data_IF_653027945799
#
_entry.id   IF_653027945799
#
_cell.length_a   1.000
_cell.length_b   1.000
_cell.length_c   1.000
_cell.angle_alpha   90.00
_cell.angle_beta   90.00
_cell.angle_gamma   90.00
#
_symmetry.space_group_name_H-M   'P 1'
#
loop_
_entity.id
_entity.type
_entity.pdbx_description
1 polymer ?
#
# COMPACT_ATOMS: atom_id res chain seq x y z
N UNK A 1 -14.73 34.06 27.56
CA UNK A 1 -13.42 35.42 27.57
C UNK A 1 -13.42 36.00 26.44
N UNK A 2 -12.88 37.00 26.26
CA UNK A 2 -12.40 37.63 24.74
C UNK A 2 -11.35 37.23 24.28
N UNK A 3 -10.17 36.45 25.01
CA UNK A 3 -8.63 35.85 24.47
C UNK A 3 -7.74 35.43 25.42
N UNK A 4 -7.40 34.26 25.85
CA UNK A 4 -6.45 33.78 26.73
C UNK A 4 -5.01 33.07 26.01
N UNK A 5 -4.12 34.09 26.32
CA UNK A 5 -2.67 33.08 26.39
C UNK A 5 -1.90 33.06 27.64
N UNK A 6 -1.88 31.84 27.63
CA UNK A 6 -1.61 31.29 28.66
C UNK A 6 0.09 31.08 28.42
N UNK A 7 1.12 31.37 28.63
CA UNK A 7 2.70 31.36 28.02
C UNK A 7 3.33 30.74 29.60
N UNK A 8 3.55 29.44 29.61
CA UNK A 8 3.96 29.04 30.83
C UNK A 8 5.15 28.57 30.72
N UNK A 9 6.50 29.11 30.78
CA UNK A 9 7.82 29.07 30.50
C UNK A 9 8.39 28.44 31.78
N UNK A 10 8.06 26.94 31.89
CA UNK A 10 8.86 26.46 33.14
C UNK A 10 7.62 25.74 33.93
N UNK A 11 7.43 24.24 33.66
CA UNK A 11 7.08 23.27 34.53
C UNK A 11 5.91 23.74 35.40
N UNK A 12 4.57 23.88 34.73
CA UNK A 12 3.28 24.27 35.24
C UNK A 12 2.05 23.65 34.50
N UNK A 13 0.90 23.53 36.22
CA UNK A 13 -0.12 23.04 35.22
C UNK A 13 -1.30 23.69 35.03
N UNK A 14 -1.77 23.70 33.92
CA UNK A 14 -2.76 24.50 33.14
C UNK A 14 -4.18 24.19 33.69
N UNK A 15 -4.91 24.88 34.48
CA UNK A 15 -6.40 23.93 34.35
C UNK A 15 -7.64 24.90 34.43
N UNK A 16 -8.38 24.65 33.71
CA UNK A 16 -9.92 25.75 33.56
C UNK A 16 -10.67 25.17 34.48
N UNK A 17 -10.88 25.35 36.03
CA UNK A 17 -11.64 24.76 36.69
C UNK A 17 -12.96 25.64 37.16
N UNK A 18 -14.44 25.49 37.04
CA UNK A 18 -15.75 26.07 36.87
C UNK A 18 -16.44 25.63 36.07
N UNK A 19 -17.52 26.15 36.34
CA UNK A 19 -18.94 26.32 35.43
C UNK A 19 -18.95 27.09 33.97
N UNK A 20 -18.68 26.55 33.08
CA UNK A 20 -18.81 26.83 31.38
C UNK A 20 -17.79 27.92 30.98
N UNK A 21 -16.53 28.32 30.89
CA UNK A 21 -16.10 29.75 30.66
C UNK A 21 -15.71 28.95 29.14
N UNK A 22 -16.92 29.47 28.50
CA UNK A 22 -16.55 30.09 26.74
C UNK A 22 -16.04 30.68 26.51
N UNK A 23 -15.38 30.14 25.73
CA UNK A 23 -14.62 31.24 24.36
C UNK A 23 -15.37 31.29 23.24
N UNK A 24 -15.32 33.14 22.97
CA UNK A 24 -16.00 33.32 21.75
C UNK A 24 -15.33 34.57 21.50
N UNK A 25 -15.19 34.31 19.81
CA UNK A 25 -14.77 35.90 19.35
C UNK A 25 -13.09 35.76 19.36
N UNK A 26 -12.20 35.29 19.68
CA UNK A 26 -11.27 34.87 20.29
C UNK A 26 -10.51 35.23 18.68
N UNK A 27 -9.66 36.10 18.41
CA UNK A 27 -8.84 36.04 17.12
C UNK A 27 -7.48 36.12 17.20
N UNK A 28 -6.87 35.50 16.11
CA UNK A 28 -5.01 35.84 16.26
C UNK A 28 -5.05 35.87 14.29
N UNK A 29 -3.50 36.45 14.37
CA UNK A 29 -3.88 36.25 12.28
C UNK A 29 -4.00 34.96 11.74
N UNK A 30 -5.08 35.25 10.78
CA UNK A 30 -5.54 33.98 9.57
C UNK A 30 -4.28 33.62 9.48
N UNK A 31 -3.16 34.42 8.84
CA UNK A 31 -2.25 33.85 8.03
C UNK A 31 -0.89 33.09 8.78
N UNK A 32 -1.13 32.94 9.96
CA UNK A 32 0.23 32.69 11.03
C UNK A 32 0.19 32.37 12.49
N UNK A 33 -1.11 32.70 12.69
CA UNK A 33 -1.96 32.39 14.36
C UNK A 33 -2.41 31.36 14.63
N UNK A 34 -1.89 30.59 15.79
CA UNK A 34 -2.78 29.16 16.22
C UNK A 34 -3.31 29.34 17.74
N UNK A 35 -4.05 28.54 17.56
CA UNK A 35 -4.63 28.39 19.07
C UNK A 35 -5.81 30.11 19.12
N UNK A 36 -6.78 29.97 18.24
CA UNK A 36 -7.78 31.17 18.31
C UNK A 36 -7.99 31.69 19.75
N UNK A 37 -8.69 30.55 20.20
CA UNK A 37 -9.09 30.74 22.13
C UNK A 37 -7.61 30.25 22.98
N UNK A 38 -7.13 29.12 22.64
CA UNK A 38 -6.46 28.48 23.51
C UNK A 38 -5.02 28.01 22.63
N UNK A 39 -3.97 28.29 23.24
CA UNK A 39 -2.48 27.59 22.70
C UNK A 39 -1.93 27.10 24.00
N UNK A 40 -1.31 26.03 24.10
CA UNK A 40 -0.34 25.05 24.71
C UNK A 40 1.07 25.20 23.49
N UNK A 41 1.64 25.18 24.57
CA UNK A 41 3.38 24.73 24.19
C UNK A 41 4.23 23.77 25.26
N UNK A 42 3.90 22.43 24.55
CA UNK A 42 4.17 21.80 25.36
C UNK A 42 5.62 20.41 25.20
N UNK A 43 7.11 20.86 26.51
CA UNK A 43 7.63 20.42 26.26
C UNK A 43 7.77 18.89 26.59
N UNK A 44 8.92 18.48 26.55
CA UNK A 44 8.83 16.56 26.50
C UNK A 44 8.80 16.16 28.06
N UNK A 45 7.67 15.89 28.31
CA UNK A 45 7.70 15.43 30.20
C UNK A 45 6.27 16.48 30.56
N UNK A 46 5.79 17.16 29.93
CA UNK A 46 4.68 17.78 30.53
C UNK A 46 3.44 17.47 29.13
N UNK A 47 3.35 17.18 28.93
CA UNK A 47 1.90 16.27 27.62
C UNK A 47 1.18 16.52 28.29
N UNK A 48 1.13 16.31 29.63
CA UNK A 48 0.22 15.64 30.68
C UNK A 48 -0.23 16.97 31.80
N UNK A 49 0.28 17.97 31.55
CA UNK A 49 0.12 19.11 32.40
C UNK A 49 -0.97 20.01 31.91
N UNK A 50 -1.94 19.38 31.58
CA UNK A 50 -3.35 20.73 31.19
C UNK A 50 -4.42 19.24 31.46
N UNK A 51 -5.71 20.45 31.88
CA UNK A 51 -6.85 20.31 31.89
C UNK A 51 -7.76 21.22 31.20
N UNK A 52 -8.36 21.24 30.51
CA UNK A 52 -9.22 21.82 29.80
C UNK A 52 -10.73 21.68 29.98
N UNK A 53 -11.38 20.71 31.13
CA UNK A 53 -12.64 20.23 31.56
C UNK A 53 -13.60 20.98 31.46
N UNK A 54 -13.71 22.65 32.10
CA UNK A 54 -14.27 23.42 32.29
C UNK A 54 -14.41 24.91 31.26
N UNK A 55 -13.38 24.08 29.91
CA UNK A 55 -13.80 24.96 29.26
C UNK A 55 -14.94 24.66 27.84
N UNK A 56 -15.39 25.72 27.18
CA UNK A 56 -16.12 25.39 26.03
C UNK A 56 -15.68 26.85 25.22
N UNK A 57 -16.21 25.86 23.74
CA UNK A 57 -15.98 27.51 22.51
C UNK A 57 -17.47 27.35 21.59
N UNK A 58 -17.42 28.48 20.99
CA UNK A 58 -18.56 29.13 21.21
C UNK A 58 -18.86 28.46 19.10
N UNK A 59 -19.85 28.46 19.30
CA UNK A 59 -20.28 27.11 17.94
C UNK A 59 -21.47 27.98 17.16
N UNK A 60 -21.97 29.68 17.59
CA UNK A 60 -21.91 31.12 16.82
C UNK A 60 -21.54 31.55 16.00
N UNK A 61 -22.07 31.25 14.70
CA UNK A 61 -21.44 31.79 13.43
C UNK A 61 -21.02 33.32 13.62
N UNK A 62 -21.57 34.71 14.03
CA UNK A 62 -21.05 35.34 14.37
C UNK A 62 -19.83 35.69 15.83
N UNK A 63 -19.46 34.88 16.71
CA UNK A 63 -18.68 34.83 17.86
C UNK A 63 -18.00 33.25 17.70
N UNK A 64 -17.55 32.85 16.52
CA UNK A 64 -16.76 31.83 16.31
C UNK A 64 -15.17 32.55 16.30
N UNK A 65 -14.58 31.46 17.23
CA UNK A 65 -12.82 31.86 17.15
C UNK A 65 -12.64 31.59 15.64
N UNK A 66 -11.40 32.36 15.77
CA UNK A 66 -10.25 32.30 14.37
C UNK A 66 -9.05 32.16 14.06
N UNK A 67 -8.69 31.67 13.61
CA UNK A 67 -6.85 31.27 13.15
C UNK A 67 -6.27 30.60 12.14
N UNK A 68 -5.20 30.84 11.97
CA UNK A 68 -5.22 29.89 10.61
C UNK A 68 -5.06 28.15 11.00
N UNK A 69 -4.88 27.89 12.00
CA UNK A 69 -4.75 26.39 12.58
C UNK A 69 -5.68 26.63 14.09
N UNK A 70 -6.23 25.50 14.39
CA UNK A 70 -6.46 25.06 15.69
C UNK A 70 -7.45 26.76 16.41
N UNK A 71 -8.66 26.80 15.23
CA UNK A 71 -9.47 27.78 15.78
C UNK A 71 -9.83 28.01 17.23
N UNK A 72 -10.15 27.26 18.05
CA UNK A 72 -10.43 26.92 19.51
C UNK A 72 -9.69 26.28 20.03
N UNK A 73 -8.65 25.38 20.13
CA UNK A 73 -7.29 24.78 20.91
C UNK A 73 -6.35 24.68 19.56
N UNK A 74 -5.02 24.90 19.89
CA UNK A 74 -3.96 24.60 19.66
C UNK A 74 -2.81 23.61 20.73
N UNK A 75 -2.82 22.84 20.25
CA UNK A 75 -1.29 21.77 20.82
C UNK A 75 0.18 21.87 19.85
N UNK A 76 0.93 22.66 20.14
CA UNK A 76 2.47 22.20 20.13
C UNK A 76 2.78 21.18 21.44
N UNK A 77 3.56 20.17 20.78
CA UNK A 77 4.20 19.15 21.78
C UNK A 77 4.98 18.54 21.38
N UNK A 78 5.62 18.32 22.19
CA UNK A 78 7.19 17.13 22.10
C UNK A 78 6.15 15.77 21.68
N UNK A 79 5.67 15.21 22.04
CA UNK A 79 4.94 14.17 21.90
C UNK A 79 3.47 13.99 21.77
N UNK A 80 2.80 14.97 20.66
CA UNK A 80 1.48 15.00 20.56
C UNK A 80 0.99 13.80 21.00
N UNK A 81 0.65 12.76 20.59
CA UNK A 81 -0.01 11.64 20.79
C UNK A 81 -0.03 11.01 22.43
N UNK A 82 0.80 11.63 23.10
CA UNK A 82 1.05 11.55 24.62
C UNK A 82 0.28 12.37 25.31
N UNK A 83 0.08 13.52 25.13
CA UNK A 83 -0.22 14.99 25.07
C UNK A 83 -2.20 14.64 24.84
N UNK A 84 -2.37 13.86 23.42
CA UNK A 84 -3.92 13.51 23.09
C UNK A 84 -3.86 12.04 23.03
N UNK A 85 -4.19 10.88 23.66
CA UNK A 85 -3.98 9.78 23.87
C UNK A 85 -5.08 9.31 23.25
N UNK A 86 -4.75 7.90 22.51
CA UNK A 86 -6.19 7.59 21.84
C UNK A 86 -6.84 6.70 22.76
N UNK A 87 -8.64 6.50 22.50
CA UNK A 87 -9.55 6.15 23.62
C UNK A 87 -9.18 7.34 24.70
N UNK A 88 -8.88 7.99 25.24
CA UNK A 88 -8.63 8.81 26.44
C UNK A 88 -10.56 9.15 26.41
N UNK A 89 -11.00 8.64 27.37
CA UNK A 89 -12.85 9.06 27.73
C UNK A 89 -13.05 9.95 28.44
N UNK A 90 -11.58 11.25 28.34
CA UNK A 90 -10.86 12.34 29.05
C UNK A 90 -11.18 13.33 27.47
N UNK A 91 -11.85 13.12 26.13
CA UNK A 91 -11.69 13.92 25.88
C UNK A 91 -11.92 14.98 26.08
N UNK A 92 -12.90 15.25 27.41
CA UNK A 92 -12.89 16.26 28.17
C UNK A 92 -12.43 17.09 28.59
N UNK A 93 -11.10 16.46 28.73
CA UNK A 93 -9.93 17.65 28.99
C UNK A 93 -9.64 18.42 27.84
N UNK A 94 -10.11 18.17 26.59
CA UNK A 94 -9.87 19.28 25.30
C UNK A 94 -11.18 20.67 25.68
N UNK A 95 -11.95 20.46 26.70
CA UNK A 95 -12.73 21.59 26.39
C UNK A 95 -13.90 21.40 25.49
N UNK A 96 -13.77 20.56 25.01
CA UNK A 96 -14.48 20.05 23.35
C UNK A 96 -15.77 19.17 23.97
N UNK A 97 -17.39 19.49 24.12
CA UNK A 97 -18.72 19.22 23.66
C UNK A 97 -18.55 19.22 22.49
N UNK A 98 -18.40 18.11 21.17
CA UNK A 98 -18.49 17.83 20.31
C UNK A 98 -17.93 19.24 18.69
N UNK A 99 -16.77 18.99 18.92
CA UNK A 99 -15.86 20.13 18.35
C UNK A 99 -15.79 19.44 16.87
N UNK A 100 -16.70 18.53 16.17
CA UNK A 100 -16.84 17.23 15.16
C UNK A 100 -17.06 17.61 13.61
N UNK A 101 -18.18 18.80 13.31
CA UNK A 101 -18.01 19.51 12.02
C UNK A 101 -16.96 19.79 11.61
N UNK A 102 -15.88 20.78 12.48
CA UNK A 102 -15.01 21.41 11.53
C UNK A 102 -13.61 20.89 12.10
N UNK A 103 -12.51 19.83 11.55
CA UNK A 103 -11.32 19.50 12.01
C UNK A 103 -10.24 20.19 12.01
N UNK A 104 -10.34 21.89 11.52
CA UNK A 104 -9.33 23.12 12.13
C UNK A 104 -10.19 23.31 13.39
N UNK A 105 -11.04 23.25 13.92
CA UNK A 105 -11.12 23.91 15.23
C UNK A 105 -10.01 23.37 16.28
N UNK A 106 -9.83 21.83 16.41
CA UNK A 106 -8.51 21.60 17.29
C UNK A 106 -7.44 20.68 16.44
N UNK A 107 -6.33 21.11 16.89
CA UNK A 107 -4.87 21.25 15.94
C UNK A 107 -4.00 20.96 16.33
N UNK A 108 -3.08 20.22 16.18
CA UNK A 108 -1.64 20.65 16.91
C UNK A 108 -0.01 20.28 16.07
N UNK A 109 0.64 20.65 16.71
CA UNK A 109 1.95 19.92 16.03
C UNK A 109 3.03 19.12 16.53
N UNK A 110 3.26 17.99 16.19
CA UNK A 110 4.04 16.56 16.79
C UNK A 110 5.41 16.97 16.67
N UNK A 111 6.14 16.34 17.64
CA UNK A 111 7.57 17.05 17.80
C UNK A 111 8.71 18.23 17.37
N UNK A 112 8.11 19.24 17.66
CA UNK A 112 8.61 20.64 16.95
C UNK A 112 8.31 20.47 15.28
N UNK A 113 7.53 20.03 14.45
CA UNK A 113 7.22 19.91 13.02
C UNK A 113 6.31 20.64 12.83
N UNK A 114 6.38 21.86 12.52
CA UNK A 114 5.23 23.28 12.42
C UNK A 114 5.15 23.43 11.23
N UNK A 115 5.15 22.06 9.94
CA UNK A 115 4.63 22.82 8.72
C UNK A 115 3.37 21.70 8.65
N UNK A 116 3.65 20.92 9.31
CA UNK A 116 1.79 19.72 9.14
C UNK A 116 1.36 19.96 10.69
N UNK A 117 0.15 20.51 10.25
CA UNK A 117 -0.80 20.71 11.67
C UNK A 117 -1.80 19.31 11.46
N UNK A 118 -1.77 19.02 12.60
CA UNK A 118 -2.48 17.36 12.85
C UNK A 118 -3.97 18.00 13.37
N UNK A 119 -4.83 17.64 12.77
CA UNK A 119 -6.32 17.63 13.03
C UNK A 119 -6.25 16.46 15.04
N UNK A 120 -7.05 17.51 15.87
CA UNK A 120 -6.59 16.59 17.14
C UNK A 120 -7.48 15.36 17.18
N UNK A 121 -8.76 15.09 16.73
CA UNK A 121 -9.51 14.06 16.22
C UNK A 121 -8.94 13.29 15.47
N UNK A 122 -8.00 12.81 14.92
CA UNK A 122 -7.32 11.68 14.29
C UNK A 122 -5.92 10.77 14.85
N UNK A 123 -6.08 11.83 16.30
CA UNK A 123 -4.91 11.55 17.22
C UNK A 123 -5.86 10.30 18.36
N UNK A 124 -6.80 11.22 19.05
CA UNK A 124 -7.71 10.56 19.84
C UNK A 124 -8.79 9.25 19.52
N UNK A 125 -9.35 9.19 18.12
CA UNK A 125 -9.58 8.15 17.63
C UNK A 125 -9.10 7.33 16.91
N UNK A 126 -9.61 6.34 17.41
CA UNK A 126 -8.84 4.74 16.97
C UNK A 126 -9.12 4.72 15.16
N UNK A 127 -8.27 4.20 14.35
CA UNK A 127 -8.74 3.43 12.92
C UNK A 127 -9.43 2.32 13.00
N UNK A 128 -10.96 2.62 12.67
CA UNK A 128 -11.39 1.85 12.45
C UNK A 128 -11.27 0.25 11.84
N UNK A 129 -11.43 -1.02 12.99
CA UNK A 129 -11.38 -2.53 12.35
C UNK A 129 -9.63 -2.63 12.27
N UNK A 130 -8.52 -1.82 12.49
CA UNK A 130 -7.37 -1.33 12.29
C UNK A 130 -7.67 -1.41 10.95
N UNK A 131 -7.82 -0.74 10.23
CA UNK A 131 -8.10 -0.37 8.43
C UNK A 131 -7.54 1.06 8.09
N UNK A 132 -6.03 0.79 7.68
CA UNK A 132 -5.29 1.86 7.37
C UNK A 132 -5.05 2.14 5.97
N UNK A 133 -5.37 3.26 5.48
CA UNK A 133 -6.23 3.87 4.67
C UNK A 133 -4.98 4.85 4.11
N UNK A 134 -4.40 4.27 2.57
CA UNK A 134 -3.17 5.31 1.86
C UNK A 134 -3.59 5.98 0.58
N UNK A 135 -3.32 6.96 0.36
CA UNK A 135 -3.42 7.89 -0.95
C UNK A 135 -2.37 8.55 -1.23
N UNK A 136 -2.18 8.92 -2.82
CA UNK A 136 -1.36 10.10 -3.03
C UNK A 136 -1.25 11.18 -2.48
N UNK A 137 -0.11 11.64 -2.78
CA UNK A 137 -0.18 13.44 -2.37
C UNK A 137 -0.50 14.22 -3.88
N UNK A 138 -1.99 14.75 -3.07
CA UNK A 138 -2.34 15.72 -4.18
C UNK A 138 -2.49 16.98 -3.65
N UNK A 139 -1.65 17.50 -2.63
CA UNK A 139 -2.15 18.67 -1.67
C UNK A 139 -3.13 18.34 -0.64
N UNK A 140 -3.29 18.70 0.52
CA UNK A 140 -4.27 18.76 1.62
C UNK A 140 -4.93 20.31 1.34
N UNK A 141 -6.23 20.27 0.12
CA UNK A 141 -7.11 21.67 -0.14
C UNK A 141 -8.77 20.87 0.16
N UNK A 142 -8.84 21.81 0.78
CA UNK A 142 -10.35 21.65 0.80
C UNK A 142 -11.68 20.76 0.11
N UNK A 143 -11.48 19.71 0.24
CA UNK A 143 -12.27 18.86 -0.50
C UNK A 143 -11.48 17.79 -1.27
N UNK A 144 -10.21 17.92 -1.39
CA UNK A 144 -8.91 16.65 -1.52
C UNK A 144 -7.94 16.07 -0.61
N UNK A 145 -8.51 14.94 0.25
CA UNK A 145 -7.93 14.21 0.48
C UNK A 145 -6.89 13.53 0.00
N UNK A 146 -5.18 14.17 0.03
CA UNK A 146 -4.11 13.91 -0.14
C UNK A 146 -3.23 13.06 1.18
N UNK A 147 -2.99 11.83 1.30
CA UNK A 147 -2.27 11.06 1.92
C UNK A 147 -1.09 12.10 2.58
N UNK A 148 -0.56 11.74 3.82
CA UNK A 148 -0.25 12.60 4.35
C UNK A 148 0.53 11.59 5.57
N UNK A 149 2.21 11.06 5.43
CA UNK A 149 2.90 10.19 6.75
C UNK A 149 3.24 11.21 7.95
N UNK A 150 1.51 11.30 9.13
CA UNK A 150 1.89 11.72 10.61
C UNK A 150 1.34 10.97 11.65
N UNK A 151 1.58 11.06 12.73
CA UNK A 151 1.42 10.29 13.95
C UNK A 151 -0.85 10.33 13.75
N UNK A 152 -1.23 10.81 13.37
CA UNK A 152 -2.95 10.79 12.89
C UNK A 152 -2.96 10.26 11.54
N UNK A 153 -2.58 10.26 10.83
CA UNK A 153 -2.74 9.50 9.46
C UNK A 153 -3.08 7.83 9.60
N UNK A 154 -3.95 7.45 8.83
CA UNK A 154 -4.34 6.00 8.53
C UNK A 154 -6.01 5.92 8.51
N UNK A 155 -6.56 6.87 8.57
CA UNK A 155 -8.60 7.01 8.60
C UNK A 155 -8.54 7.73 7.45
N UNK A 156 -10.00 6.76 6.91
CA UNK A 156 -10.34 7.30 5.57
C UNK A 156 -10.54 8.86 5.08
N UNK A 157 -10.65 9.50 5.69
CA UNK A 157 -10.41 10.76 5.78
C UNK A 157 -9.67 11.59 6.36
N UNK A 158 -8.53 11.05 6.68
CA UNK A 158 -6.94 11.40 6.56
C UNK A 158 -6.03 10.06 6.37
N UNK A 159 -6.34 9.91 5.38
CA UNK A 159 -5.19 8.65 4.85
C UNK A 159 -3.72 9.17 4.76
N UNK A 160 -2.49 7.90 5.15
CA UNK A 160 -1.51 8.07 5.22
C UNK A 160 -0.50 8.29 4.09
N UNK A 161 0.69 8.73 3.35
CA UNK A 161 0.87 8.75 2.14
C UNK A 161 1.43 7.75 1.67
N UNK A 162 2.35 7.04 2.89
CA UNK A 162 3.23 5.52 2.48
C UNK A 162 2.33 4.43 2.83
N UNK A 163 2.39 3.46 2.33
CA UNK A 163 2.49 2.16 2.71
C UNK A 163 3.70 1.72 3.76
N UNK A 164 4.54 1.79 3.99
CA UNK A 164 5.65 1.93 4.63
C UNK A 164 5.40 2.61 5.91
N UNK A 165 5.23 3.62 6.22
CA UNK A 165 4.86 4.33 7.36
C UNK A 165 3.79 3.85 8.37
N UNK A 166 2.54 2.80 7.44
CA UNK A 166 1.63 2.64 7.82
C UNK A 166 2.31 0.98 8.35
N UNK A 167 3.35 0.03 8.04
CA UNK A 167 3.92 -0.96 7.99
C UNK A 167 4.66 -0.36 9.57
N UNK A 168 5.61 0.16 9.52
CA UNK A 168 6.63 0.30 9.88
C UNK A 168 6.41 1.14 11.65
N UNK A 169 5.68 2.35 11.21
CA UNK A 169 6.02 3.51 12.04
C UNK A 169 4.15 3.35 13.32
N UNK A 170 3.29 2.96 12.19
CA UNK A 170 1.93 3.29 12.95
C UNK A 170 1.55 1.86 13.85
N UNK A 171 1.81 0.49 13.36
CA UNK A 171 1.61 -0.41 13.72
C UNK A 171 2.31 -1.13 14.24
N UNK A 172 3.78 -0.99 14.26
CA UNK A 172 4.87 -1.86 14.84
C UNK A 172 4.74 -3.48 14.11
N UNK A 173 4.72 -4.51 14.72
CA UNK A 173 5.43 -5.95 14.01
C UNK A 173 3.76 -6.91 15.20
N UNK A 174 3.05 -5.83 15.88
CA UNK A 174 2.08 -7.25 16.23
C UNK A 174 0.94 -7.65 16.13
N UNK A 175 0.30 -6.68 14.82
CA UNK A 175 -0.93 -7.25 14.43
C UNK A 175 -1.49 -7.39 13.26
N UNK A 176 -1.83 -8.41 12.36
CA UNK A 176 -2.21 -8.19 10.92
C UNK A 176 -2.41 -6.92 10.59
N UNK A 177 -1.86 -6.81 9.20
CA UNK A 177 -2.31 -5.27 8.73
C UNK A 177 -2.83 -5.24 7.70
N UNK A 178 -4.22 -4.12 7.78
CA UNK A 178 -5.33 -3.84 6.46
C UNK A 178 -4.90 -2.87 5.97
N UNK A 179 -4.60 -2.94 4.49
CA UNK A 179 -4.52 -1.40 3.57
C UNK A 179 -5.47 -1.19 2.67
N UNK A 180 -5.75 -0.25 2.83
CA UNK A 180 -6.74 -0.50 2.03
C UNK A 180 -6.06 1.03 0.74
N UNK A 181 -6.05 1.15 -0.64
CA UNK A 181 -5.66 2.04 -1.25
C UNK A 181 -6.91 3.18 -1.66
N UNK A 182 -7.23 4.14 -1.20
CA UNK A 182 -8.46 5.29 -1.72
C UNK A 182 -8.71 4.97 -3.46
N UNK A 183 -7.78 5.57 -3.90
CA UNK A 183 -8.17 5.70 -5.27
C UNK A 183 -6.83 4.75 -6.05
N UNK A 184 -5.92 5.76 -5.78
CA UNK A 184 -4.32 5.68 -6.15
C UNK A 184 -3.03 5.54 -5.09
N UNK A 185 -1.76 4.89 -5.22
CA UNK A 185 -0.83 5.15 -4.83
C UNK A 185 0.25 4.92 -5.57
N UNK A 186 1.12 5.71 -4.73
CA UNK A 186 2.88 5.48 -5.62
C UNK A 186 3.94 4.81 -5.16
N UNK A 187 4.01 3.62 -5.93
CA UNK A 187 4.97 2.62 -5.14
C UNK A 187 6.57 3.46 -5.68
N UNK A 188 7.28 4.55 -5.44
CA UNK A 188 8.35 5.38 -6.02
C UNK A 188 10.24 4.29 -4.87
N UNK A 189 9.75 4.00 -4.03
CA UNK A 189 10.74 3.15 -3.23
C UNK A 189 10.72 1.43 -2.68
N UNK A 190 11.64 1.22 -2.53
CA UNK A 190 11.84 -0.36 -2.08
C UNK A 190 11.08 -0.30 -0.26
N UNK A 191 9.92 -1.30 -0.09
CA UNK A 191 9.18 -1.50 1.07
C UNK A 191 9.66 -2.99 1.57
N UNK A 192 10.32 -3.02 2.53
CA UNK A 192 10.44 -4.36 3.05
C UNK A 192 9.49 -4.83 4.10
N UNK A 193 9.09 -6.00 3.70
CA UNK A 193 7.81 -6.51 5.01
C UNK A 193 8.05 -7.73 5.37
N UNK A 194 8.65 -7.41 7.06
CA UNK A 194 9.26 -8.70 7.48
C UNK A 194 8.24 -8.26 8.85
N UNK A 195 6.96 -9.18 8.87
CA UNK A 195 6.61 -9.88 9.67
C UNK A 195 5.79 -11.37 10.30
N UNK A 196 7.39 -11.57 10.92
CA UNK A 196 7.23 -12.88 11.35
C UNK A 196 6.35 -13.95 11.48
N UNK A 197 5.99 -14.15 10.39
CA UNK A 197 4.46 -14.99 9.98
C UNK A 197 3.26 -14.26 9.92
N UNK A 198 2.82 -12.92 10.37
CA UNK A 198 1.84 -12.92 10.22
C UNK A 198 1.14 -11.71 8.52
N UNK A 199 0.41 -11.50 8.61
CA UNK A 199 -0.43 -10.87 7.32
C UNK A 199 0.08 -9.72 7.22
N UNK A 200 0.38 -9.31 6.21
CA UNK A 200 -0.15 -7.95 5.47
C UNK A 200 -1.52 -7.54 4.68
N UNK A 201 -2.43 -7.74 4.26
CA UNK A 201 -3.35 -7.38 3.04
C UNK A 201 -3.70 -5.93 2.63
N UNK A 202 -3.08 -5.65 1.49
CA UNK A 202 -3.37 -4.71 0.77
C UNK A 202 -4.70 -4.67 -0.34
N UNK A 203 -5.46 -3.63 0.05
CA UNK A 203 -6.43 -4.45 -1.12
C UNK A 203 -7.11 -2.53 -1.64
N UNK A 204 -7.73 -2.73 -2.89
CA UNK A 204 -8.48 -1.20 -3.00
C UNK A 204 -9.18 -0.83 -1.74
N UNK A 205 -10.10 0.29 -2.13
CA UNK A 205 -10.52 1.14 -1.20
C UNK A 205 -11.95 0.22 0.07
N UNK A 206 -11.66 0.06 0.84
CA UNK A 206 -12.66 -0.30 2.22
C UNK A 206 -13.28 0.48 2.79
N UNK A 207 -14.32 0.41 3.27
CA UNK A 207 -15.38 1.41 4.00
C UNK A 207 -14.58 1.47 5.33
N UNK A 208 -14.56 2.58 6.26
CA UNK A 208 -14.53 2.57 7.40
C UNK A 208 -15.17 1.16 8.38
N UNK A 209 -16.20 -0.02 7.73
CA UNK A 209 -16.65 -0.75 8.23
C UNK A 209 -16.13 -2.20 7.64
N UNK A 210 -14.95 -2.09 6.67
CA UNK A 210 -14.43 -2.91 6.04
C UNK A 210 -15.03 -3.94 4.97
N UNK A 211 -15.88 -2.96 4.50
CA UNK A 211 -16.57 -2.89 3.16
C UNK A 211 -16.06 -2.81 1.91
N UNK A 212 -16.10 -4.23 0.87
CA UNK A 212 -14.88 -3.82 -0.63
C UNK A 212 -15.96 -2.87 -1.51
N UNK A 213 -15.41 -1.94 -1.92
CA UNK A 213 -15.56 -2.11 -3.76
C UNK A 213 -15.46 -2.81 -4.68
N UNK A 214 -15.76 -2.96 -5.40
CA UNK A 214 -15.58 -4.23 -6.76
C UNK A 214 -14.61 -3.27 -7.92
N UNK A 215 -14.28 -1.86 -7.09
CA UNK A 215 -13.65 -0.87 -8.69
C UNK A 215 -12.41 -0.98 -7.40
N UNK A 216 -11.77 -1.39 -8.40
CA UNK A 216 -10.03 -1.65 -8.11
C UNK A 216 -9.24 -0.07 -8.48
N UNK A 217 -7.95 -0.13 -7.20
CA UNK A 217 -7.42 1.08 -6.61
C UNK A 217 -6.12 0.87 -7.77
N UNK A 218 -5.23 1.80 -8.23
CA UNK A 218 -4.08 2.09 -8.80
C UNK A 218 -3.01 1.71 -7.71
N UNK A 219 -2.03 1.41 -8.14
CA UNK A 219 -0.89 1.61 -7.71
C UNK A 219 0.50 1.54 -8.87
N UNK A 220 1.12 2.38 -9.23
CA UNK A 220 1.69 3.07 -9.77
C UNK A 220 2.97 2.93 -9.30
N UNK A 221 4.00 2.04 -10.23
CA UNK A 221 5.42 1.80 -10.12
C UNK A 221 6.69 2.15 -10.66
N UNK A 222 7.32 2.90 -9.95
CA UNK A 222 8.17 3.41 -10.89
C UNK A 222 9.54 3.85 -10.20
N UNK A 223 10.90 4.06 -11.02
CA UNK A 223 12.08 4.28 -10.21
C UNK A 223 12.20 3.13 -9.46
N UNK A 224 12.59 3.06 -7.97
CA UNK A 224 13.13 2.25 -7.17
C UNK A 224 11.84 1.20 -6.34
N UNK A 225 10.46 1.86 -6.66
CA UNK A 225 9.26 0.94 -6.50
C UNK A 225 9.14 -0.52 -6.42
N UNK A 226 9.51 -1.15 -4.83
CA UNK A 226 9.23 -2.25 -4.87
C UNK A 226 8.80 -2.88 -3.46
N UNK A 227 7.94 -4.11 -3.84
CA UNK A 227 7.67 -4.76 -2.46
C UNK A 227 8.35 -5.97 -1.83
N UNK A 228 9.07 -6.00 -0.98
CA UNK A 228 10.15 -7.42 -0.44
C UNK A 228 9.76 -7.94 0.82
N UNK A 229 9.25 -9.22 0.27
CA UNK A 229 8.57 -10.50 1.58
C UNK A 229 9.71 -11.15 2.07
N UNK A 230 9.95 -10.58 3.22
CA UNK A 230 11.48 -11.52 4.30
C UNK A 230 10.87 -13.01 4.63
N UNK A 231 9.27 -12.42 5.26
CA UNK A 231 9.12 -13.44 5.74
C UNK A 231 7.27 -13.27 6.66
N UNK A 232 6.42 -14.06 6.13
CA UNK A 232 5.16 -13.95 6.61
C UNK A 232 4.31 -14.40 5.69
N UNK A 233 3.14 -13.20 5.64
CA UNK A 233 2.25 -13.61 4.56
C UNK A 233 1.84 -12.08 3.85
N UNK A 234 2.08 -12.01 2.55
CA UNK A 234 1.38 -10.62 2.07
C UNK A 234 0.10 -10.92 1.00
N UNK A 235 -1.23 -10.44 1.15
CA UNK A 235 -2.56 -10.56 0.65
C UNK A 235 -2.60 -9.26 -0.45
N UNK A 236 -3.15 -9.11 -1.74
CA UNK A 236 -3.27 -8.14 -2.52
C UNK A 236 -4.02 -8.54 -3.20
N UNK A 237 -5.19 -7.59 -3.34
CA UNK A 237 -6.33 -7.58 -3.96
C UNK A 237 -7.11 -6.83 -4.52
N UNK A 238 -7.65 -6.61 -5.51
CA UNK A 238 -8.57 -6.11 -6.35
C UNK A 238 -7.57 -4.85 -6.55
N UNK A 239 -6.63 -4.63 -7.46
CA UNK A 239 -5.15 -4.18 -7.20
C UNK A 239 -5.21 -3.84 -9.13
N UNK A 240 -5.00 -2.55 -9.71
CA UNK A 240 -4.33 -2.64 -11.06
C UNK A 240 -3.20 -1.72 -10.58
N UNK A 241 -2.11 -3.02 -10.82
CA UNK A 241 -0.22 -2.45 -11.09
C UNK A 241 -0.11 -1.91 -12.20
N UNK A 242 0.39 -0.54 -12.46
CA UNK A 242 0.36 0.42 -13.08
C UNK A 242 2.03 0.26 -13.75
N UNK A 243 2.65 -0.20 -14.32
CA UNK A 243 4.32 -0.29 -14.08
C UNK A 243 4.59 0.79 -15.56
N UNK A 244 5.70 1.57 -14.79
CA UNK A 244 5.91 2.59 -15.76
C UNK A 244 7.84 2.18 -16.04
N UNK A 245 7.88 2.95 -17.47
CA UNK A 245 9.49 2.83 -18.24
C UNK A 245 10.75 2.82 -17.61
N UNK A 246 10.46 4.28 -16.48
CA UNK A 246 11.50 4.82 -15.35
C UNK A 246 11.54 3.95 -14.05
N UNK A 247 10.79 2.57 -14.41
CA UNK A 247 10.57 1.18 -12.99
C UNK A 247 12.58 1.20 -13.33
N UNK A 248 13.13 0.94 -11.93
CA UNK A 248 13.82 -0.12 -12.32
C UNK A 248 14.20 -1.60 -12.14
N UNK A 249 14.91 -2.43 -13.18
CA UNK A 249 14.59 -3.69 -13.67
C UNK A 249 14.82 -4.85 -12.37
N UNK A 250 13.79 -6.03 -12.54
CA UNK A 250 13.63 -7.04 -11.52
C UNK A 250 11.64 -6.89 -11.26
N UNK A 251 11.19 -7.10 -10.20
CA UNK A 251 9.69 -7.15 -10.03
C UNK A 251 9.45 -6.41 -8.94
N UNK A 252 8.19 -6.14 -9.35
CA UNK A 252 6.76 -4.65 -8.05
C UNK A 252 6.79 -5.79 -6.89
N UNK A 253 7.04 -7.45 -6.75
CA UNK A 253 6.82 -8.18 -5.58
C UNK A 253 7.97 -8.94 -5.70
N UNK A 254 8.35 -9.13 -4.70
CA UNK A 254 9.88 -10.24 -3.98
C UNK A 254 8.91 -10.94 -2.59
N UNK A 255 9.39 -12.44 -3.09
CA UNK A 255 9.37 -13.53 -1.59
C UNK A 255 10.63 -14.01 -1.87
N UNK A 256 11.71 -13.79 -0.62
CA UNK A 256 12.77 -13.68 -0.58
C UNK A 256 12.93 -14.96 0.23
N UNK A 257 12.30 -15.79 1.24
CA UNK A 257 12.39 -16.83 1.91
C UNK A 257 11.47 -17.82 1.72
N UNK A 258 11.66 -19.32 2.24
CA UNK A 258 10.93 -20.01 2.43
C UNK A 258 9.38 -20.08 3.25
N UNK A 259 9.78 -19.20 4.45
CA UNK A 259 8.10 -18.98 5.04
C UNK A 259 7.78 -17.37 4.32
N UNK A 260 7.54 -17.23 3.03
CA UNK A 260 7.10 -16.32 2.55
C UNK A 260 5.52 -16.94 1.53
N UNK A 261 4.72 -16.00 2.04
CA UNK A 261 3.54 -16.63 1.34
C UNK A 261 3.03 -15.65 0.48
N UNK A 262 2.78 -15.35 -0.40
CA UNK A 262 2.53 -14.05 -1.86
C UNK A 262 0.86 -14.76 -1.93
N UNK A 263 -0.04 -14.25 -2.53
CA UNK A 263 -1.28 -14.16 -3.02
C UNK A 263 -2.09 -12.61 -3.75
N UNK A 264 -1.95 -13.15 -5.04
CA UNK A 264 -2.38 -11.89 -5.76
C UNK A 264 -4.10 -12.56 -6.30
N UNK A 265 -5.02 -11.71 -5.94
CA UNK A 265 -6.56 -11.63 -6.10
C UNK A 265 -6.75 -10.69 -6.93
N UNK A 266 -8.10 -11.44 -8.29
CA UNK A 266 -8.65 -10.24 -9.02
C UNK A 266 -8.05 -8.72 -9.05
N UNK A 267 -6.76 -8.91 -9.46
CA UNK A 267 -5.46 -7.79 -9.85
C UNK A 267 -5.75 -7.54 -11.55
N UNK A 268 -5.17 -6.70 -11.75
CA UNK A 268 -4.79 -6.29 -13.29
C UNK A 268 -3.41 -5.94 -13.29
N UNK A 269 -2.55 -6.10 -14.36
CA UNK A 269 -1.54 -5.60 -14.38
C UNK A 269 -1.28 -4.32 -15.91
N UNK A 270 -0.85 -3.68 -16.03
CA UNK A 270 -1.11 -2.56 -16.95
C UNK A 270 0.66 -1.72 -17.01
N UNK A 271 0.92 -1.68 -18.44
CA UNK A 271 2.14 -0.62 -18.84
C UNK A 271 1.68 0.83 -18.36
N UNK A 272 2.60 1.71 -17.79
CA UNK A 272 1.79 3.26 -17.59
C UNK A 272 1.52 3.82 -18.90
N UNK A 273 1.82 3.34 -19.81
CA UNK A 273 1.22 3.84 -21.10
C UNK A 273 1.30 2.85 -22.71
N UNK A 274 0.11 3.07 -23.69
CA UNK A 274 0.38 2.36 -24.95
C UNK A 274 0.93 3.00 -25.90
N UNK A 275 2.31 3.82 -25.74
CA UNK A 275 2.85 4.50 -26.74
C UNK A 275 3.64 3.81 -27.46
N UNK A 276 3.73 3.82 -28.91
CA UNK A 276 4.72 3.27 -29.55
C UNK A 276 5.95 3.68 -29.17
N UNK A 277 6.54 1.86 -28.85
CA UNK A 277 7.88 1.74 -28.22
C UNK A 277 8.18 1.81 -26.71
N UNK A 278 7.02 1.98 -25.91
CA UNK A 278 7.00 2.10 -24.79
C UNK A 278 7.15 0.55 -24.62
N UNK A 279 8.04 0.35 -23.29
CA UNK A 279 8.39 -1.30 -22.52
C UNK A 279 8.89 -0.87 -20.97
N UNK A 280 8.66 -1.70 -20.45
CA UNK A 280 8.85 -1.94 -18.79
C UNK A 280 10.35 -2.81 -18.75
N UNK A 281 10.68 -2.64 -17.51
CA UNK A 281 11.68 -3.41 -17.01
C UNK A 281 11.27 -4.15 -15.74
N UNK A 282 10.15 -4.12 -15.26
CA UNK A 282 9.87 -4.55 -13.74
C UNK A 282 8.78 -5.56 -14.38
N UNK A 283 8.62 -7.04 -13.83
CA UNK A 283 7.90 -7.57 -13.82
C UNK A 283 7.10 -7.82 -12.72
N UNK A 284 5.73 -8.54 -12.34
CA UNK A 284 4.88 -8.71 -11.64
C UNK A 284 5.73 -9.17 -10.55
N UNK A 285 5.90 -10.21 -10.18
CA UNK A 285 6.35 -11.12 -9.00
C UNK A 285 7.33 -11.83 -9.48
N UNK A 286 8.51 -12.07 -8.28
CA UNK A 286 9.45 -12.80 -8.34
C UNK A 286 9.17 -14.00 -6.75
N UNK A 287 9.30 -15.32 -6.70
CA UNK A 287 9.36 -15.75 -5.69
C UNK A 287 10.76 -16.35 -5.97
N UNK A 288 11.73 -15.59 -4.37
CA UNK A 288 12.76 -16.93 -4.24
C UNK A 288 12.93 -18.13 -3.51
N UNK A 289 11.52 -18.04 -3.04
CA UNK A 289 11.37 -18.92 -1.61
C UNK A 289 10.09 -18.92 -1.46
N UNK A 290 9.09 -19.93 -0.59
CA UNK A 290 8.02 -20.03 -0.26
C UNK A 290 6.75 -20.44 -1.00
N UNK A 291 5.45 -19.51 -1.38
CA UNK A 291 4.45 -19.80 -2.13
C UNK A 291 3.80 -18.63 -2.62
N UNK A 292 3.56 -18.49 -3.70
CA UNK A 292 2.69 -17.18 -4.36
C UNK A 292 1.55 -18.63 -5.27
N UNK A 293 0.57 -17.57 -4.55
CA UNK A 293 -1.19 -17.62 -5.03
C UNK A 293 -1.01 -16.65 -6.45
N UNK A 294 -1.63 -17.21 -7.24
CA UNK A 294 -2.23 -15.86 -7.89
C UNK A 294 -3.94 -16.83 -8.43
N UNK A 295 -4.71 -15.75 -8.40
CA UNK A 295 -6.54 -15.88 -8.98
C UNK A 295 -7.11 -14.71 -9.30
N UNK A 296 -7.67 -15.30 -10.43
CA UNK A 296 -8.55 -13.84 -11.30
C UNK A 296 -7.38 -12.83 -11.94
N UNK A 297 -6.04 -12.74 -12.24
CA UNK A 297 -4.87 -12.10 -12.78
C UNK A 297 -5.94 -11.70 -14.27
N UNK A 298 -5.39 -10.37 -14.70
CA UNK A 298 -5.67 -9.67 -15.58
C UNK A 298 -4.22 -9.14 -16.11
N UNK A 299 -3.62 -9.93 -17.23
CA UNK A 299 -2.49 -9.14 -17.44
C UNK A 299 -2.29 -9.19 -19.32
N UNK A 300 -2.70 -7.78 -20.17
CA UNK A 300 -2.83 -7.59 -21.54
C UNK A 300 -1.88 -6.11 -22.15
N UNK A 301 -1.67 -7.01 -23.40
CA UNK A 301 -0.98 -5.86 -24.45
C UNK A 301 0.55 -5.22 -23.25
N UNK A 302 1.13 -6.38 -22.92
CA UNK A 302 2.68 -5.88 -21.70
C UNK A 302 4.09 -5.67 -22.89
N UNK A 303 4.70 -5.21 -22.99
CA UNK A 303 5.91 -4.89 -23.46
C UNK A 303 6.86 -4.85 -22.26
N UNK A 304 8.02 -5.97 -22.25
CA UNK A 304 8.97 -6.28 -20.89
C UNK A 304 10.16 -6.72 -21.49
N UNK A 305 11.18 -5.61 -21.52
CA UNK A 305 12.50 -6.43 -21.37
C UNK A 305 13.30 -7.41 -20.47
N UNK A 306 13.86 -7.74 -20.92
CA UNK A 306 14.59 -9.34 -20.16
C UNK A 306 14.34 -10.01 -19.15
N UNK A 307 13.09 -9.49 -18.19
CA UNK A 307 12.14 -10.40 -17.53
C UNK A 307 11.30 -11.13 -17.83
N UNK A 308 10.48 -12.09 -17.57
CA UNK A 308 9.43 -12.49 -17.31
C UNK A 308 8.37 -11.73 -16.42
N UNK A 309 7.53 -11.94 -16.55
CA UNK A 309 6.10 -11.01 -15.78
C UNK A 309 5.96 -12.09 -14.55
N UNK A 310 6.34 -13.33 -14.37
CA UNK A 310 6.40 -13.86 -12.86
C UNK A 310 7.46 -14.93 -12.82
N UNK A 311 8.39 -15.09 -12.28
CA UNK A 311 9.56 -15.48 -11.91
C UNK A 311 9.91 -16.35 -10.59
N UNK A 312 9.87 -17.20 -10.34
CA UNK A 312 9.98 -18.64 -10.00
C UNK A 312 11.26 -19.08 -9.63
N UNK A 313 11.86 -19.05 -8.99
CA UNK A 313 13.45 -19.93 -8.30
C UNK A 313 13.46 -21.07 -7.57
N UNK A 314 14.10 -21.89 -8.11
CA UNK A 314 14.89 -23.25 -7.19
C UNK A 314 14.66 -23.20 -5.62
N UNK A 315 14.41 -22.59 -4.82
CA UNK A 315 13.68 -22.85 -3.64
C UNK A 315 12.41 -22.64 -3.27
N UNK A 316 11.65 -21.96 -4.11
CA UNK A 316 10.01 -22.49 -4.40
C UNK A 316 9.40 -23.11 -3.83
N UNK A 317 8.46 -23.59 -2.99
CA UNK A 317 7.49 -24.78 -2.71
C UNK A 317 6.51 -24.92 -3.60
N UNK A 318 5.86 -23.53 -3.92
CA UNK A 318 4.41 -23.87 -4.69
C UNK A 318 4.59 -22.69 -5.61
N UNK A 319 3.68 -22.71 -6.61
CA UNK A 319 3.11 -21.54 -7.79
C UNK A 319 1.30 -22.10 -7.81
N UNK A 320 0.50 -21.96 -7.57
CA UNK A 320 -0.48 -21.47 -7.86
C UNK A 320 -0.79 -20.66 -8.81
N UNK A 321 -2.01 -20.61 -9.78
CA UNK A 321 -2.29 -19.84 -10.84
C UNK A 321 -3.23 -20.40 -11.08
N UNK A 322 -4.65 -19.41 -11.06
CA UNK A 322 -6.16 -20.02 -11.04
C UNK A 322 -6.79 -19.22 -11.85
N UNK A 323 -7.67 -18.82 -12.40
CA UNK A 323 -8.87 -18.11 -13.42
C UNK A 323 -8.24 -17.22 -13.91
N UNK A 324 -6.51 -17.24 -14.13
CA UNK A 324 -5.80 -15.75 -15.06
C UNK A 324 -6.01 -15.78 -16.44
N UNK A 325 -6.01 -14.99 -16.91
CA UNK A 325 -5.89 -14.17 -18.73
C UNK A 325 -4.65 -13.88 -18.66
N UNK A 326 -3.51 -14.47 -19.12
CA UNK A 326 -2.76 -13.24 -20.22
C UNK A 326 -2.54 -13.30 -21.60
N UNK A 327 -2.77 -11.54 -21.91
CA UNK A 327 -3.13 -11.62 -24.07
C UNK A 327 -2.47 -10.22 -23.91
N UNK A 328 -1.46 -11.05 -25.07
CA UNK A 328 -0.09 -10.12 -25.89
C UNK A 328 0.55 -9.85 -25.09
N UNK A 329 1.35 -10.84 -24.86
CA UNK A 329 2.41 -10.21 -23.93
C UNK A 329 3.91 -10.28 -24.54
N UNK A 330 4.76 -9.24 -24.90
CA UNK A 330 5.66 -9.33 -25.72
C UNK A 330 7.02 -9.30 -24.74
N UNK A 331 7.78 -10.22 -24.44
CA UNK A 331 9.10 -10.42 -23.72
C UNK A 331 10.19 -9.69 -24.96
N UNK A 332 10.64 -8.74 -25.32
CA UNK A 332 11.65 -8.65 -25.47
C UNK A 332 12.97 -9.22 -24.58
N UNK A 333 14.29 -9.16 -25.69
CA UNK A 333 15.49 -9.08 -24.90
C UNK A 333 16.62 -8.18 -25.55
N UNK A 334 17.64 -8.06 -24.82
CA UNK A 334 18.70 -6.62 -25.18
C UNK A 334 19.88 -7.80 -25.89
N UNK A 335 19.82 -9.32 -25.18
CA UNK A 335 20.84 -9.97 -25.60
C UNK A 335 20.62 -11.05 -25.43
N UNK A 336 21.19 -12.18 -26.72
CA UNK A 336 20.66 -13.98 -26.84
C UNK A 336 21.67 -14.49 -25.66
N UNK A 337 21.80 -14.19 -24.84
CA UNK A 337 23.61 -14.95 -23.66
C UNK A 337 21.84 -14.98 -22.14
N UNK A 338 20.72 -14.14 -22.02
CA UNK A 338 20.11 -14.49 -21.06
C UNK A 338 19.54 -15.63 -21.02
N UNK A 339 19.86 -16.19 -19.69
CA UNK A 339 19.40 -17.47 -19.03
C UNK A 339 18.26 -17.82 -18.64
N UNK A 340 17.37 -16.66 -18.99
CA UNK A 340 15.80 -16.74 -19.05
C UNK A 340 14.58 -16.64 -19.97
N UNK A 341 14.13 -17.93 -20.35
CA UNK A 341 13.92 -18.26 -21.86
C UNK A 341 12.00 -17.84 -21.57
N UNK A 342 11.19 -17.74 -20.19
CA UNK A 342 10.00 -17.74 -20.63
C UNK A 342 9.43 -16.37 -20.78
N UNK A 343 8.57 -16.02 -21.39
CA UNK A 343 7.46 -14.74 -21.77
C UNK A 343 6.63 -14.41 -20.57
N UNK A 344 5.72 -15.33 -20.42
CA UNK A 344 4.88 -14.84 -19.49
C UNK A 344 5.17 -15.05 -17.78
N UNK A 345 5.09 -16.10 -17.39
CA UNK A 345 5.73 -17.28 -16.11
C UNK A 345 6.98 -17.39 -16.66
N UNK A 346 8.00 -17.60 -15.89
CA UNK A 346 8.95 -18.59 -15.57
C UNK A 346 9.06 -19.12 -14.30
N UNK A 347 9.35 -20.54 -14.20
CA UNK A 347 9.17 -21.16 -12.86
C UNK A 347 10.02 -22.40 -12.85
N UNK A 348 11.27 -21.86 -12.40
CA UNK A 348 12.82 -22.81 -12.32
C UNK A 348 12.84 -23.35 -10.70
N UNK A 349 11.66 -24.60 -10.75
CA UNK A 349 11.50 -24.75 -9.25
C UNK A 349 12.87 -25.88 -9.30
N UNK A 350 13.92 -25.48 -9.31
CA UNK A 350 15.35 -26.42 -9.92
C UNK A 350 15.35 -26.09 -11.26
N UNK A 351 16.62 -25.75 -11.61
CA UNK A 351 16.92 -25.52 -13.19
C UNK A 351 16.06 -26.05 -14.30
N UNK A 352 15.95 -25.26 -15.25
CA UNK A 352 15.92 -23.70 -15.49
C UNK A 352 15.06 -23.45 -17.17
N UNK A 353 14.40 -22.12 -16.88
CA UNK A 353 13.85 -21.09 -17.98
C UNK A 353 13.02 -21.44 -18.78
N UNK A 354 11.99 -20.62 -19.39
CA UNK A 354 10.96 -20.59 -20.11
C UNK A 354 9.72 -20.05 -19.84
N UNK A 355 8.48 -20.52 -20.51
CA UNK A 355 7.27 -20.78 -19.88
C UNK A 355 7.02 -22.08 -19.14
N UNK A 356 8.30 -22.58 -18.87
CA UNK A 356 8.99 -24.12 -18.03
C UNK A 356 8.91 -23.60 -16.62
N UNK A 357 8.20 -25.10 -16.03
CA UNK A 357 8.40 -25.45 -14.97
C UNK A 357 9.22 -26.88 -14.71
N UNK A 358 10.25 -26.34 -14.73
CA UNK A 358 11.56 -27.66 -14.22
C UNK A 358 10.90 -28.01 -13.10
N UNK A 359 10.41 -28.70 -12.13
CA UNK A 359 9.96 -29.32 -10.71
C UNK A 359 11.01 -30.25 -10.55
N UNK A 360 11.60 -29.99 -9.43
CA UNK A 360 12.30 -30.75 -8.63
C UNK A 360 12.09 -30.69 -7.45
N UNK A 361 12.41 -31.92 -6.59
CA UNK A 361 12.72 -31.99 -5.46
C UNK A 361 11.32 -32.19 -4.40
N UNK A 362 10.26 -32.55 -5.20
CA UNK A 362 9.17 -32.31 -4.43
C UNK A 362 8.05 -30.82 -4.73
N UNK A 363 8.79 -29.88 -5.69
CA UNK A 363 8.02 -28.97 -5.87
C UNK A 363 6.50 -28.78 -6.65
N UNK A 364 5.86 -27.87 -6.54
CA UNK A 364 3.95 -28.39 -7.31
C UNK A 364 4.41 -26.85 -7.86
N UNK A 365 3.56 -26.84 -9.73
CA UNK A 365 3.12 -26.42 -10.08
C UNK A 365 1.56 -26.83 -9.86
N UNK A 366 0.62 -25.68 -10.14
CA UNK A 366 -0.74 -26.03 -10.51
C UNK A 366 -1.32 -24.54 -11.35
N UNK A 367 -2.02 -25.15 -12.61
CA UNK A 367 -2.50 -23.76 -13.36
C UNK A 367 -3.86 -24.66 -13.40
N UNK A 368 -5.10 -24.29 -12.85
CA UNK A 368 -6.46 -24.49 -12.72
C UNK A 368 -7.57 -23.33 -13.11
N UNK A 369 -8.79 -24.02 -13.07
CA UNK A 369 -9.82 -23.16 -13.43
C UNK A 369 -10.04 -22.80 -14.80
N UNK A 370 -10.57 -21.45 -14.93
CA UNK A 370 -10.54 -21.17 -16.65
C UNK A 370 -9.45 -19.94 -17.45
N UNK A 371 -7.88 -21.11 -16.84
CA UNK A 371 -7.41 -19.65 -17.49
C UNK A 371 -6.86 -19.87 -19.07
N UNK A 372 -6.55 -18.45 -19.38
CA UNK A 372 -5.95 -18.59 -20.96
C UNK A 372 -4.85 -17.73 -21.34
N UNK A 373 -4.24 -18.32 -21.91
CA UNK A 373 -3.05 -17.58 -22.67
C UNK A 373 -3.14 -17.65 -23.86
N UNK A 374 -3.18 -16.12 -24.23
CA UNK A 374 -3.11 -16.00 -25.74
C UNK A 374 -2.47 -14.86 -26.36
N UNK A 375 -1.76 -15.25 -27.45
CA UNK A 375 -0.80 -14.35 -28.31
C UNK A 375 0.70 -14.11 -27.24
N UNK A 376 0.67 -15.29 -26.77
CA UNK A 376 2.13 -14.60 -26.23
C UNK A 376 2.98 -15.12 -26.82
N UNK A 377 4.43 -14.26 -26.61
CA UNK A 377 5.25 -14.68 -27.75
C UNK A 377 7.07 -14.97 -26.83
N UNK A 378 7.50 -15.38 -26.97
CA UNK A 378 9.32 -15.80 -26.56
C UNK A 378 9.76 -15.95 -27.76
N UNK A 379 11.22 -15.04 -27.31
CA UNK A 379 12.28 -15.25 -28.45
C UNK A 379 13.21 -16.06 -28.87
N UNK A 380 13.18 -17.35 -27.81
CA UNK A 380 14.40 -18.62 -28.47
C UNK A 380 13.26 -19.86 -28.78
N UNK A 381 11.82 -19.41 -29.11
CA UNK A 381 11.03 -20.82 -29.88
C UNK A 381 10.47 -21.54 -28.57
N UNK A 382 11.62 -21.87 -27.57
CA UNK A 382 11.37 -22.80 -26.34
C UNK A 382 10.10 -21.92 -25.36
N UNK A 383 8.57 -22.59 -25.17
CA UNK A 383 7.92 -22.63 -24.30
C UNK A 383 7.42 -20.96 -24.40
N UNK A 384 6.88 -20.38 -25.47
CA UNK A 384 5.74 -19.71 -25.68
C UNK A 384 4.71 -19.76 -25.05
N UNK A 385 3.92 -20.69 -24.71
CA UNK A 385 3.15 -20.69 -24.52
C UNK A 385 2.96 -21.68 -22.80
N UNK A 386 3.63 -22.95 -23.14
CA UNK A 386 4.02 -24.10 -22.47
C UNK A 386 4.63 -24.59 -22.28
N UNK A 387 5.66 -24.70 -21.51
CA UNK A 387 7.29 -25.65 -21.39
C UNK A 387 6.79 -26.63 -20.15
N UNK A 388 7.35 -27.97 -19.56
CA UNK A 388 7.93 -28.33 -18.54
C UNK A 388 8.93 -29.54 -18.38
N UNK A 389 9.33 -29.49 -17.27
CA UNK A 389 10.35 -30.61 -17.40
C UNK A 389 10.45 -31.26 -15.25
N UNK A 390 9.67 -32.30 -15.37
CA UNK A 390 9.00 -32.72 -14.14
C UNK A 390 10.51 -33.55 -13.85
N UNK A 391 11.18 -33.27 -12.98
CA UNK A 391 12.09 -34.44 -12.43
C UNK A 391 12.37 -34.38 -11.00
N UNK A 392 12.61 -35.69 -10.11
CA UNK A 392 13.14 -35.80 -8.92
C UNK A 392 11.59 -36.59 -8.78
N UNK A 393 11.45 -36.81 -6.94
CA UNK A 393 10.72 -37.58 -5.56
C UNK A 393 9.46 -36.51 -5.82
N UNK A 394 8.62 -36.57 -6.12
CA UNK A 394 7.09 -36.17 -5.42
C UNK A 394 6.61 -34.69 -6.54
N UNK A 395 8.04 -34.33 -7.53
CA UNK A 395 7.34 -33.23 -8.30
C UNK A 395 6.26 -33.67 -8.82
N UNK A 396 5.12 -32.38 -9.23
CA UNK A 396 4.10 -32.72 -9.92
C UNK A 396 3.61 -31.16 -10.35
N UNK A 397 3.41 -31.50 -12.19
CA UNK A 397 2.87 -30.31 -12.66
C UNK A 397 1.18 -30.75 -12.95
N UNK A 398 0.19 -29.80 -12.10
CA UNK A 398 -1.48 -30.20 -12.43
C UNK A 398 -1.76 -29.43 -13.56
N UNK A 399 -2.53 -29.60 -14.36
CA UNK A 399 -3.08 -28.77 -15.21
C UNK A 399 -4.30 -29.44 -15.42
N UNK A 400 -5.30 -28.53 -15.12
CA UNK A 400 -6.59 -28.92 -14.95
C UNK A 400 -7.75 -27.73 -15.51
N UNK A 401 -8.80 -27.99 -15.48
CA UNK A 401 -10.09 -27.47 -16.12
C UNK A 401 -9.73 -26.37 -16.92
N UNK A 402 -10.49 -26.34 -18.17
CA UNK A 402 -11.18 -25.07 -19.23
C UNK A 402 -9.57 -24.38 -19.87
N UNK A 403 -8.40 -24.80 -19.71
CA UNK A 403 -7.51 -24.33 -19.98
C UNK A 403 -7.35 -24.09 -21.58
N UNK A 404 -7.25 -22.78 -21.68
CA UNK A 404 -7.33 -22.33 -23.36
C UNK A 404 -5.99 -21.64 -23.68
N UNK A 405 -5.25 -22.20 -24.67
CA UNK A 405 -4.38 -21.57 -25.37
C UNK A 405 -4.48 -21.57 -26.97
N UNK A 406 -4.14 -19.93 -26.92
CA UNK A 406 -4.72 -19.33 -28.83
C UNK A 406 -3.89 -18.37 -28.93
N UNK A 407 -3.83 -18.31 -30.44
CA UNK A 407 -2.57 -17.59 -31.48
C UNK A 407 -1.13 -18.21 -31.75
N UNK A 408 -0.97 -17.79 -32.97
CA UNK A 408 0.03 -18.17 -33.71
C UNK A 408 1.65 -18.03 -33.00
N UNK A 409 1.83 -19.02 -32.30
CA UNK A 409 3.32 -19.10 -32.21
C UNK A 409 4.23 -19.36 -33.21
N UNK A 410 4.67 -17.71 -33.62
CA UNK A 410 5.53 -17.75 -34.86
C UNK A 410 7.15 -17.37 -34.17
N UNK A 411 7.71 -18.20 -34.53
CA UNK A 411 9.50 -17.85 -34.24
C UNK A 411 9.50 -16.32 -34.90
N UNK A 412 10.70 -15.82 -35.07
CA UNK A 412 11.49 -14.83 -35.33
C UNK A 412 10.90 -14.32 -37.04
N UNK A 413 11.13 -16.06 -37.37
CA UNK A 413 11.22 -16.12 -39.11
C UNK A 413 10.14 -16.55 -39.80
N UNK A 414 8.73 -16.49 -38.68
CA UNK A 414 7.62 -16.83 -39.04
C UNK A 414 6.45 -18.20 -39.22
N UNK A 415 7.30 -18.84 -39.15
CA UNK A 415 6.89 -20.33 -38.67
C UNK A 415 6.02 -20.74 -37.24
N UNK A 416 4.98 -21.61 -37.93
CA UNK A 416 3.90 -21.79 -36.77
C UNK A 416 4.70 -23.53 -36.18
N UNK A 417 4.44 -22.81 -34.85
CA UNK A 417 5.26 -24.25 -33.78
C UNK A 417 4.21 -24.59 -32.66
N UNK A 418 3.47 -25.16 -33.23
CA UNK A 418 2.54 -25.85 -32.28
C UNK A 418 2.93 -27.55 -31.93
N UNK A 419 3.81 -27.18 -30.61
CA UNK A 419 4.38 -27.95 -30.09
C UNK A 419 4.02 -28.68 -28.64
N UNK A 420 3.17 -29.27 -28.71
CA UNK A 420 2.80 -30.25 -27.34
C UNK A 420 3.69 -31.24 -26.95
N UNK A 421 4.82 -30.47 -26.87
CA UNK A 421 5.87 -32.06 -26.45
C UNK A 421 5.44 -33.00 -25.21
N UNK A 422 5.30 -34.23 -25.54
CA UNK A 422 5.16 -35.30 -25.10
C UNK A 422 6.75 -36.21 -24.46
N UNK A 423 6.23 -35.20 -23.29
CA UNK A 423 7.20 -36.05 -22.28
C UNK A 423 7.11 -37.53 -22.34
N UNK A 424 8.04 -38.05 -22.35
CA UNK A 424 8.14 -39.93 -21.35
C UNK A 424 9.23 -39.58 -20.21
#
# INVERSE_FOLDING_TARGET
FTCCVADQNGGGFVSIIGSASTFSSCTVPTVSGHGGAIYLDLASGTETQYDLTGASYSTTTNTLNNAQYGKNLFIKAANLSAAVPINDDTRIKLGALNPETDFYNLMGYHNGNSQIAIPLYYLYTAVDQNIYHVNIDNGQTSGNIGGIDNNGCGHLSYPCLTIDYVITTIIGSSTPKLIGIINEYKLGSVITIDQSGKEVKISNQLSDSGSYTDIKSIMNIEGTGKISLTAGTLSIDKIIFCINQNGTSGYAITGTSTSTQISINNCMMNMASDTSGYSILTGLAELKGGILNINNLTIKDIIISDSPIIFINENAGSLIIDNCQFDSILRTTSDDSTTKIGGTIEATIGERSGIYTQILSGGTLIIEGSCSFICCQARLDLGSALFASISGTNSRLILEDGLQFEGYIKDLEGNIQTQFGQGR
#
